data_IF_008350523446
#
_entry.id   IF_008350523446
#
_cell.length_a   1.000
_cell.length_b   1.000
_cell.length_c   1.000
_cell.angle_alpha   90.00
_cell.angle_beta   90.00
_cell.angle_gamma   90.00
#
_symmetry.space_group_name_H-M   'P 1'
#
loop_
_entity.id
_entity.type
_entity.pdbx_description
1 polymer ?
#
# COMPACT_ATOMS: atom_id res chain seq x y z
N UNK A 1 9.58 14.05 12.64
CA UNK A 1 8.44 13.83 12.46
C UNK A 1 8.14 12.51 11.97
N UNK A 2 6.83 12.00 11.99
CA UNK A 2 6.66 10.59 11.37
C UNK A 2 6.25 11.36 9.44
N UNK A 3 6.98 10.67 8.61
CA UNK A 3 6.90 10.36 7.42
C UNK A 3 6.20 9.43 6.31
N UNK A 4 5.49 9.06 5.47
CA UNK A 4 5.49 7.95 4.21
C UNK A 4 5.31 9.05 3.05
N UNK A 5 6.37 8.06 2.34
CA UNK A 5 6.37 8.60 0.98
C UNK A 5 6.30 7.23 -0.46
N UNK A 6 5.13 7.44 -1.20
CA UNK A 6 4.77 6.58 -2.01
C UNK A 6 5.44 7.00 -3.43
N UNK A 7 5.76 5.88 -3.98
CA UNK A 7 6.43 6.56 -5.17
C UNK A 7 6.25 5.66 -6.16
N UNK A 8 6.54 5.50 -7.37
CA UNK A 8 6.01 4.15 -7.98
C UNK A 8 4.63 4.37 -9.36
N UNK A 9 4.00 5.24 -8.91
CA UNK A 9 2.57 5.10 -9.61
C UNK A 9 3.25 5.62 -11.04
N UNK A 10 2.06 5.12 -11.87
CA UNK A 10 2.30 6.27 -13.22
C UNK A 10 1.02 5.28 -14.40
N UNK A 11 1.01 5.50 -15.48
CA UNK A 11 0.29 5.30 -16.65
C UNK A 11 0.60 3.85 -16.77
N UNK A 12 0.05 2.18 -16.97
CA UNK A 12 -0.02 1.14 -17.66
C UNK A 12 -1.25 0.55 -18.05
N UNK A 13 -0.95 -0.27 -19.15
CA UNK A 13 -1.75 -0.85 -20.01
C UNK A 13 -2.71 -2.22 -19.32
N UNK A 14 -3.90 -2.05 -19.60
CA UNK A 14 -4.37 -3.63 -19.09
C UNK A 14 -3.36 -5.01 -19.21
N UNK A 15 -3.39 -5.52 -17.94
CA UNK A 15 -2.40 -6.76 -18.30
C UNK A 15 -1.10 -6.49 -17.52
N UNK A 16 -0.34 -5.25 -17.50
CA UNK A 16 0.48 -4.74 -17.11
C UNK A 16 0.77 -4.95 -15.44
N UNK A 17 2.52 -4.34 -15.56
CA UNK A 17 2.62 -4.83 -13.93
C UNK A 17 3.14 -3.29 -13.55
N UNK A 18 3.47 -3.13 -12.25
CA UNK A 18 3.85 -2.33 -11.61
C UNK A 18 4.16 -2.27 -10.05
N UNK A 19 5.30 -1.46 -9.83
CA UNK A 19 5.79 -1.85 -8.17
C UNK A 19 5.92 -0.68 -8.00
N UNK A 20 4.88 -0.46 -6.38
CA UNK A 20 4.98 0.41 -5.66
C UNK A 20 6.08 0.59 -4.34
N UNK A 21 6.04 1.92 -4.22
CA UNK A 21 7.67 1.95 -3.04
C UNK A 21 6.34 2.76 -1.81
N UNK A 22 7.12 2.70 -0.67
CA UNK A 22 6.43 3.86 0.91
C UNK A 22 8.22 3.74 1.45
N UNK A 23 8.80 4.53 1.07
CA UNK A 23 9.78 4.97 2.10
C UNK A 23 9.61 5.53 3.54
N UNK A 24 9.59 5.35 4.81
CA UNK A 24 8.99 5.39 5.74
C UNK A 24 9.95 6.21 6.81
N UNK A 25 9.84 6.98 7.66
CA UNK A 25 10.75 7.90 8.47
C UNK A 25 10.31 8.97 9.38
N UNK A 26 11.11 8.58 10.82
CA UNK A 26 10.90 9.27 12.22
C UNK A 26 10.06 8.57 13.00
N UNK A 27 10.22 7.56 12.69
CA UNK A 27 9.70 6.33 13.45
C UNK A 27 10.55 4.49 13.58
N UNK A 28 10.61 3.96 14.42
CA UNK A 28 10.80 2.84 14.53
C UNK A 28 10.38 1.35 13.16
N UNK A 29 10.60 1.81 12.10
CA UNK A 29 9.07 1.26 10.75
C UNK A 29 8.98 -0.24 11.46
N UNK A 30 10.62 -0.82 11.15
CA UNK A 30 10.16 -2.61 11.96
C UNK A 30 9.17 -2.91 13.25
N UNK A 31 8.27 -1.87 13.91
CA UNK A 31 7.74 -2.14 15.08
C UNK A 31 5.87 -2.12 14.87
N UNK A 32 6.02 -1.70 13.10
CA UNK A 32 4.69 -1.59 13.18
C UNK A 32 4.05 -1.98 12.14
N UNK A 33 2.76 -2.64 12.00
CA UNK A 33 2.00 -3.23 11.51
C UNK A 33 1.73 -2.05 10.12
N UNK A 34 1.65 -2.52 8.78
CA UNK A 34 1.19 -1.60 7.51
C UNK A 34 0.14 -1.87 6.48
N UNK A 35 0.19 -1.44 6.07
CA UNK A 35 -1.35 -1.28 5.22
C UNK A 35 -1.87 -0.54 3.78
N UNK A 36 -1.36 -1.42 2.60
CA UNK A 36 -2.19 -0.37 1.19
C UNK A 36 -3.71 -0.45 1.32
N UNK A 37 -3.75 1.20 1.33
CA UNK A 37 -5.08 1.20 1.22
C UNK A 37 -5.39 1.89 -0.59
N UNK A 38 -6.57 1.85 -1.22
CA UNK A 38 -6.60 2.72 -2.17
C UNK A 38 -8.03 3.37 -2.50
N UNK A 39 -7.99 4.28 -3.03
CA UNK A 39 -9.33 5.24 -3.31
C UNK A 39 -9.77 5.47 -5.05
N UNK A 40 -10.87 4.44 -5.75
CA UNK A 40 -10.96 5.26 -6.84
C UNK A 40 -11.37 6.40 -6.80
N UNK A 41 -11.29 7.03 -8.64
CA UNK A 41 -12.09 8.04 -8.86
C UNK A 41 -13.78 8.01 -8.32
N UNK A 42 -13.98 8.95 -7.70
CA UNK A 42 -15.34 9.47 -7.44
C UNK A 42 -16.00 8.04 -5.93
N UNK A 43 -14.92 7.07 -6.11
CA UNK A 43 -15.41 5.91 -4.70
C UNK A 43 -14.91 6.03 -3.17
N UNK A 44 -14.96 5.64 -2.59
CA UNK A 44 -14.38 5.53 -1.03
C UNK A 44 -12.93 5.00 -1.00
N UNK A 45 -12.89 4.74 0.18
CA UNK A 45 -11.53 4.09 0.55
C UNK A 45 -11.66 2.52 0.33
N UNK A 46 -10.72 2.01 -0.04
CA UNK A 46 -10.55 0.36 -0.12
C UNK A 46 -9.26 -0.24 0.12
N UNK A 47 -9.77 -1.10 1.59
CA UNK A 47 -8.21 -1.52 2.15
C UNK A 47 -7.54 -2.80 0.85
N UNK A 48 -6.58 -3.10 0.59
CA UNK A 48 -6.45 -3.63 0.01
C UNK A 48 -5.50 -5.12 0.52
N UNK A 49 -4.34 -4.33 1.51
CA UNK A 49 -3.11 -4.99 2.00
C UNK A 49 -2.65 -5.33 2.91
N UNK A 50 -2.33 -6.22 3.73
CA UNK A 50 -1.82 -6.19 5.22
C UNK A 50 -0.76 -6.73 5.45
N UNK A 51 0.59 -6.18 6.64
CA UNK A 51 1.24 -6.77 6.33
C UNK A 51 2.09 -6.45 7.63
N UNK A 52 2.50 -7.69 8.61
CA UNK A 52 2.60 -7.52 10.34
C UNK A 52 4.01 -6.76 9.72
N UNK A 53 4.75 -6.53 10.92
CA UNK A 53 6.11 -6.09 11.59
C UNK A 53 7.20 -6.67 11.06
N UNK A 54 7.14 -8.25 11.46
CA UNK A 54 7.69 -8.98 10.79
C UNK A 54 7.33 -10.11 9.76
N UNK A 55 6.78 -9.12 9.19
CA UNK A 55 6.00 -10.03 7.77
C UNK A 55 5.36 -11.41 7.67
N UNK A 56 5.50 -11.91 8.94
CA UNK A 56 4.79 -13.37 9.41
C UNK A 56 3.51 -13.71 9.14
N UNK A 57 2.33 -12.28 8.90
CA UNK A 57 1.17 -12.69 8.77
C UNK A 57 1.13 -11.46 7.15
N UNK A 58 0.20 -11.73 6.62
CA UNK A 58 -0.26 -10.87 5.07
C UNK A 58 -1.74 -11.36 5.17
N UNK A 59 -2.07 -10.36 5.03
CA UNK A 59 -3.85 -10.13 4.82
C UNK A 59 -3.85 -9.39 3.28
N UNK A 60 -5.10 -10.27 2.40
CA UNK A 60 -4.98 -9.48 1.10
C UNK A 60 -6.51 -9.30 0.76
N UNK A 61 -6.93 -8.22 0.49
CA UNK A 61 -8.42 -8.24 -0.10
C UNK A 61 -8.53 -9.16 -1.09
N UNK A 62 -10.02 -9.62 -1.19
CA UNK A 62 -10.56 -10.62 -2.44
C UNK A 62 -9.93 -10.32 -3.63
N UNK A 63 -10.65 -8.96 -4.02
CA UNK A 63 -10.41 -7.66 -5.64
C UNK A 63 -8.77 -8.02 -5.44
N UNK A 64 -7.56 -7.70 -5.54
CA UNK A 64 -6.59 -8.23 -5.62
C UNK A 64 -5.71 -9.16 -5.32
N UNK A 65 -6.55 -10.26 -4.66
CA UNK A 65 -5.51 -11.82 -4.27
C UNK A 65 -4.82 -12.24 -5.28
N UNK A 66 -4.11 -12.86 -5.40
CA UNK A 66 -3.38 -13.57 -6.27
C UNK A 66 -2.63 -12.65 -7.36
N UNK A 67 -2.61 -11.13 -7.87
CA UNK A 67 -2.03 -10.89 -8.10
C UNK A 67 -1.63 -9.46 -7.94
N UNK A 68 -2.30 -8.96 -6.29
CA UNK A 68 -0.77 -7.93 -5.96
C UNK A 68 -0.24 -8.92 -4.15
N UNK A 69 1.20 -8.54 -4.28
CA UNK A 69 1.94 -8.82 -3.15
C UNK A 69 2.55 -7.69 -2.56
N UNK A 70 2.47 -7.70 -0.66
CA UNK A 70 2.51 -6.65 -0.48
C UNK A 70 4.26 -7.31 0.04
N UNK A 71 5.24 -6.51 0.61
CA UNK A 71 5.90 -7.20 1.15
C UNK A 71 6.77 -5.59 1.52
N UNK A 72 8.12 -6.37 2.72
CA UNK A 72 8.79 -5.06 3.58
C UNK A 72 9.81 -5.02 3.39
N UNK A 73 10.81 -4.43 3.42
CA UNK A 73 12.47 -4.48 3.90
C UNK A 73 12.70 -3.13 5.31
N UNK A 74 12.57 -4.18 6.48
CA UNK A 74 12.68 -3.41 7.72
C UNK A 74 14.25 -2.84 7.80
N UNK A 75 14.72 -3.48 6.65
CA UNK A 75 16.27 -2.77 7.20
C UNK A 75 16.89 -1.28 6.17
N UNK A 76 15.98 -1.17 4.99
CA UNK A 76 15.10 -0.50 4.26
C UNK A 76 14.34 0.95 4.79
N UNK A 77 13.77 1.07 5.62
CA UNK A 77 12.20 1.36 6.21
C UNK A 77 11.50 1.50 5.03
N UNK A 78 11.28 0.11 4.11
CA UNK A 78 10.25 0.57 2.89
C UNK A 78 9.20 -0.66 2.99
N UNK A 79 8.37 -0.28 2.54
CA UNK A 79 6.93 -0.93 2.05
C UNK A 79 7.02 -1.33 0.70
N UNK A 80 6.43 -2.42 -0.08
CA UNK A 80 6.05 -2.26 -1.84
C UNK A 80 5.05 -2.96 -1.54
N UNK A 81 4.54 -3.14 -2.83
CA UNK A 81 3.31 -3.36 -3.32
C UNK A 81 3.25 -3.86 -5.03
N UNK A 82 3.79 -5.07 -5.07
CA UNK A 82 3.88 -6.14 -6.35
C UNK A 82 2.81 -5.82 -6.91
N UNK A 83 2.19 -5.32 -8.10
CA UNK A 83 0.97 -4.79 -8.86
C UNK A 83 1.23 -5.86 -10.21
N UNK A 84 0.52 -7.09 -10.80
CA UNK A 84 0.72 -7.64 -11.17
C UNK A 84 -1.11 -8.09 -11.98
N UNK A 85 -1.00 -7.82 -13.47
CA UNK A 85 -2.17 -8.61 -14.02
C UNK A 85 -3.20 -7.42 -13.81
N UNK A 86 -2.76 -6.08 -13.99
CA UNK A 86 -3.53 -5.20 -13.69
C UNK A 86 -4.71 -4.83 -14.85
N UNK A 87 -6.05 -4.18 -14.02
CA UNK A 87 -7.31 -4.24 -15.06
C UNK A 87 -7.31 -2.28 -14.79
N UNK A 88 -8.66 -1.95 -15.16
CA UNK A 88 -8.89 -0.51 -15.45
C UNK A 88 -9.28 -0.25 -13.99
N UNK A 89 -10.27 -1.31 -13.76
CA UNK A 89 -10.80 -0.55 -12.04
C UNK A 89 -9.48 -0.82 -11.09
N UNK A 90 -8.46 -1.33 -11.12
CA UNK A 90 -7.15 -0.61 -10.57
C UNK A 90 -7.19 0.45 -10.09
N UNK A 91 -7.53 1.27 -11.00
CA UNK A 91 -7.33 2.91 -10.76
C UNK A 91 -7.73 3.67 -10.19
N UNK A 92 -6.69 3.71 -9.24
CA UNK A 92 -6.51 4.76 -7.85
C UNK A 92 -5.48 5.20 -7.57
N UNK A 93 -5.77 6.42 -6.50
CA UNK A 93 -4.81 6.64 -5.58
C UNK A 93 -4.34 5.68 -4.63
N UNK A 94 -3.00 5.28 -4.40
CA UNK A 94 -2.46 4.33 -4.01
C UNK A 94 -2.12 4.81 -2.16
N UNK A 95 -2.41 4.48 -1.18
CA UNK A 95 -1.71 5.05 0.05
C UNK A 95 -1.08 4.13 0.92
N UNK A 96 0.11 4.29 1.35
CA UNK A 96 0.93 4.04 2.39
C UNK A 96 0.33 4.18 3.82
N UNK A 97 -0.48 3.34 4.74
CA UNK A 97 -0.63 3.38 5.28
C UNK A 97 -0.27 2.91 7.11
N UNK A 98 -0.08 3.39 8.08
CA UNK A 98 0.64 2.81 9.19
C UNK A 98 -0.58 2.10 10.37
N UNK A 99 -0.45 1.07 10.90
CA UNK A 99 -1.42 0.95 11.62
C UNK A 99 -0.98 1.33 13.10
N UNK A 100 -2.06 1.77 13.55
CA UNK A 100 -2.08 2.24 14.74
C UNK A 100 -1.55 1.41 16.03
N UNK A 101 -1.11 2.03 17.01
CA UNK A 101 -0.40 1.04 18.35
C UNK A 101 -1.93 0.07 18.85
N UNK A 102 -1.68 -0.71 19.65
CA UNK A 102 -2.79 -1.68 20.23
C UNK A 102 -4.04 -1.55 20.93
N UNK A 103 -3.43 -0.33 21.46
CA UNK A 103 -3.98 0.76 22.51
C UNK A 103 -5.34 1.63 21.86
N UNK A 104 -5.17 1.84 20.46
CA UNK A 104 -5.68 3.01 19.98
C UNK A 104 -7.15 1.93 19.25
N UNK A 105 -8.43 2.62 18.92
CA UNK A 105 -9.47 2.38 18.10
C UNK A 105 -9.22 2.67 16.98
N UNK A 106 -8.80 3.54 16.90
CA UNK A 106 -8.22 4.16 15.68
C UNK A 106 -7.66 3.00 15.07
N UNK A 107 -7.89 2.46 13.87
CA UNK A 107 -6.95 1.20 13.40
C UNK A 107 -5.74 2.08 11.89
N UNK A 108 -5.80 3.34 11.87
CA UNK A 108 -4.88 3.77 11.06
C UNK A 108 -4.35 4.71 11.58
N UNK A 109 -3.08 5.43 12.19
CA UNK A 109 -2.94 7.13 12.57
C UNK A 109 -2.19 7.46 11.79
N UNK A 110 -1.32 7.49 10.22
CA UNK A 110 -0.54 7.97 9.56
C UNK A 110 -0.83 7.60 7.93
N UNK A 111 -0.67 8.67 7.18
CA UNK A 111 -1.22 8.33 5.89
C UNK A 111 0.06 8.71 4.90
N UNK A 112 0.34 8.04 4.20
CA UNK A 112 1.30 9.17 2.58
C UNK A 112 0.07 9.69 2.18
N UNK A 113 0.85 10.46 1.34
CA UNK A 113 0.11 11.30 0.32
C UNK A 113 -0.20 10.69 -0.63
N UNK A 114 -0.12 9.53 -1.23
CA UNK A 114 -0.60 8.45 -1.90
C UNK A 114 -0.31 8.88 -3.39
N UNK A 115 0.19 7.93 -4.39
CA UNK A 115 0.44 7.68 -5.58
C UNK A 115 -0.88 7.47 -6.60
N UNK A 116 -0.61 8.10 -7.62
CA UNK A 116 -1.61 7.47 -8.74
C UNK A 116 -1.30 6.65 -9.80
N UNK A 117 -2.17 5.62 -9.92
CA UNK A 117 -1.99 4.43 -10.88
C UNK A 117 -3.11 4.77 -11.37
N UNK A 118 -3.27 4.64 -12.95
CA UNK A 118 -3.77 4.69 -13.82
C UNK A 118 -4.00 3.61 -15.21
N UNK A 119 -4.67 2.56 -15.26
CA UNK A 119 -4.41 1.30 -16.32
C UNK A 119 -5.11 1.86 -16.96
N UNK A 120 -4.88 2.08 -18.41
CA UNK A 120 -6.24 2.13 -19.35
C UNK A 120 -5.16 1.99 -20.45
N UNK A 121 -5.62 1.70 -21.87
CA UNK A 121 -5.65 1.19 -23.40
C UNK A 121 -5.44 2.56 -23.89
#
# INVERSE_FOLDING_TARGET
EVQLVESGGGLVQPGGSLRLSCAASGFTFSSFNMHWVRQAPGKGLEWISYISSSSRSIYDADSVKGRFTISRDNGKNSLYLQMNRLRAEDTAIYYCVREAEAYDYDHFDYWGQGTLVTVSS
#
